data_IF_260836480283
#
_entry.id   IF_260836480283
#
_cell.length_a   1.000
_cell.length_b   1.000
_cell.length_c   1.000
_cell.angle_alpha   90.00
_cell.angle_beta   90.00
_cell.angle_gamma   90.00
#
_symmetry.space_group_name_H-M   'P 1'
#
loop_
_entity.id
_entity.type
_entity.pdbx_description
1 polymer ?
#
# COMPACT_ATOMS: atom_id res chain seq x y z
N UNK A 1 4.74 5.40 -12.16
CA UNK A 1 4.08 5.30 -10.84
C UNK A 1 2.68 4.20 -11.62
N UNK A 2 2.37 3.27 -10.69
CA UNK A 2 1.29 2.39 -11.02
C UNK A 2 -0.31 2.93 -9.79
N UNK A 3 -1.48 2.78 -10.37
CA UNK A 3 -2.59 3.12 -9.99
C UNK A 3 -2.63 2.64 -8.05
N UNK A 4 -1.55 1.51 -7.86
CA UNK A 4 -1.25 1.70 -6.58
C UNK A 4 -1.12 2.33 -5.38
N UNK A 5 0.70 2.91 -6.35
CA UNK A 5 1.46 3.86 -5.39
C UNK A 5 0.47 5.27 -5.58
N UNK A 6 -1.03 5.42 -6.40
CA UNK A 6 -1.47 6.54 -6.15
C UNK A 6 -2.11 6.71 -4.80
N UNK A 7 -2.86 5.75 -4.78
CA UNK A 7 -4.09 5.18 -3.69
C UNK A 7 -3.42 5.42 -2.11
N UNK A 8 -2.26 4.75 -2.21
CA UNK A 8 -1.15 4.96 -0.88
C UNK A 8 -0.92 6.06 -0.76
N UNK A 9 -0.14 6.75 -1.21
CA UNK A 9 0.09 8.17 -1.37
C UNK A 9 -1.40 9.21 -1.41
N UNK A 10 -2.53 9.58 -1.35
CA UNK A 10 -3.48 10.05 -1.13
C UNK A 10 -4.23 9.32 0.77
N UNK A 11 -3.57 8.32 0.77
CA UNK A 11 -4.34 7.81 1.81
C UNK A 11 -3.81 8.36 3.17
N UNK A 12 -2.34 8.30 2.99
CA UNK A 12 -1.10 9.20 3.62
C UNK A 12 -1.63 10.55 4.19
N UNK A 13 -1.38 10.72 2.60
CA UNK A 13 -2.06 12.30 3.17
C UNK A 13 -2.99 12.76 4.08
N UNK A 14 -3.97 11.77 3.88
CA UNK A 14 -5.01 11.70 4.71
C UNK A 14 -4.68 11.95 6.58
N UNK A 15 -3.53 11.40 6.84
CA UNK A 15 -2.93 11.03 8.07
C UNK A 15 -1.60 12.32 8.68
N UNK A 16 -1.42 13.22 7.36
CA UNK A 16 -0.89 14.55 7.54
C UNK A 16 0.46 14.68 7.10
N UNK A 17 0.27 13.89 6.71
CA UNK A 17 1.99 13.57 5.45
C UNK A 17 1.93 14.40 4.56
N UNK A 18 2.70 15.11 4.47
CA UNK A 18 3.31 15.94 3.27
C UNK A 18 3.33 15.37 1.57
N UNK A 19 3.00 16.09 0.90
CA UNK A 19 3.20 15.67 -0.87
C UNK A 19 4.86 15.64 -1.01
N UNK A 20 5.30 16.34 -0.64
CA UNK A 20 7.19 16.38 -0.79
C UNK A 20 7.82 15.45 -0.06
N UNK A 21 7.31 14.68 1.36
CA UNK A 21 7.85 14.10 2.08
C UNK A 21 7.84 12.78 1.17
N UNK A 22 6.45 12.49 0.92
CA UNK A 22 6.21 11.36 0.11
C UNK A 22 6.68 11.14 -0.88
N UNK A 23 6.68 12.02 -1.63
CA UNK A 23 7.83 12.09 -2.76
C UNK A 23 9.50 11.29 -2.69
N UNK A 24 9.79 12.12 -2.13
CA UNK A 24 11.28 12.49 -1.30
C UNK A 24 11.58 10.56 -1.03
N UNK A 25 10.45 10.07 -0.29
CA UNK A 25 10.61 8.77 -0.11
C UNK A 25 10.37 7.64 -0.77
N UNK A 26 9.62 7.88 -1.93
CA UNK A 26 9.52 7.23 -3.05
C UNK A 26 10.83 7.05 -4.12
N UNK A 27 10.98 8.62 -4.55
CA UNK A 27 12.54 8.63 -4.87
C UNK A 27 13.85 7.97 -4.31
N UNK A 28 14.12 7.54 -2.98
CA UNK A 28 14.83 7.00 -2.70
C UNK A 28 14.72 5.94 -2.67
N UNK A 29 13.17 5.14 -2.55
CA UNK A 29 13.31 3.71 -2.19
C UNK A 29 13.57 3.06 -4.17
N UNK A 30 13.01 3.87 -5.16
CA UNK A 30 13.14 3.66 -6.35
C UNK A 30 14.76 3.62 -6.75
N UNK A 31 15.19 4.41 -6.15
CA UNK A 31 16.79 4.65 -6.84
C UNK A 31 17.56 3.62 -6.10
N UNK A 32 17.27 3.47 -4.77
CA UNK A 32 17.70 2.11 -4.35
C UNK A 32 17.75 0.73 -5.51
N UNK A 33 15.91 0.66 -5.31
CA UNK A 33 16.00 -0.67 -6.28
C UNK A 33 17.05 -0.64 -7.35
N UNK A 34 17.16 0.77 -8.09
CA UNK A 34 18.30 0.68 -9.42
C UNK A 34 19.70 0.29 -8.84
N UNK A 35 20.35 0.17 -7.96
CA UNK A 35 21.31 -0.07 -7.56
C UNK A 35 21.98 -1.39 -7.36
N UNK A 36 22.39 -1.92 -8.28
CA UNK A 36 22.68 -3.51 -8.61
C UNK A 36 23.39 -3.98 -6.79
N UNK A 37 23.03 -5.32 -6.71
CA UNK A 37 23.36 -5.83 -5.77
C UNK A 37 23.17 -5.06 -4.17
N UNK A 38 22.03 -4.09 -3.90
CA UNK A 38 21.66 -3.84 -2.67
C UNK A 38 20.00 -4.88 -2.59
N UNK A 39 19.95 -4.95 -1.14
CA UNK A 39 18.85 -5.55 -1.35
C UNK A 39 17.99 -5.02 -0.28
N UNK A 40 16.90 -5.27 -0.39
CA UNK A 40 15.60 -4.27 0.80
C UNK A 40 16.23 -4.50 2.41
N UNK A 41 16.95 -5.62 2.66
CA UNK A 41 17.65 -6.06 4.06
C UNK A 41 18.96 -4.92 4.50
N UNK A 42 19.61 -4.76 3.31
CA UNK A 42 20.35 -3.86 3.48
C UNK A 42 20.00 -2.25 3.91
N UNK A 43 18.60 -1.82 2.85
CA UNK A 43 18.43 -0.66 3.02
C UNK A 43 17.75 -0.72 4.15
N UNK A 44 17.05 -1.47 5.19
CA UNK A 44 16.46 -1.75 6.12
C UNK A 44 17.44 -1.25 7.22
N UNK A 45 18.54 -2.37 7.31
CA UNK A 45 19.90 -1.59 7.91
C UNK A 45 20.13 -0.41 7.89
N UNK A 46 20.23 -0.05 6.77
CA UNK A 46 20.83 1.74 6.92
C UNK A 46 19.40 2.67 7.44
N UNK A 47 18.31 2.26 7.37
CA UNK A 47 17.43 3.13 7.94
C UNK A 47 17.50 2.63 9.53
N UNK A 48 17.50 1.48 9.95
CA UNK A 48 17.91 1.43 11.59
C UNK A 48 18.58 2.08 12.06
N UNK A 49 20.00 2.09 11.35
CA UNK A 49 21.20 2.81 11.80
C UNK A 49 21.09 4.25 12.05
N UNK A 50 20.30 4.86 11.39
CA UNK A 50 19.57 6.41 11.46
C UNK A 50 18.53 6.30 12.22
N UNK A 51 18.31 5.61 12.87
CA UNK A 51 17.39 5.96 14.22
C UNK A 51 17.99 6.00 15.51
N UNK A 52 17.46 6.42 16.27
CA UNK A 52 17.78 6.52 17.88
C UNK A 52 17.53 5.40 18.62
N UNK A 53 18.22 5.10 19.31
CA UNK A 53 17.64 3.87 20.52
C UNK A 53 16.49 4.14 20.80
N UNK A 54 15.72 5.39 21.35
CA UNK A 54 14.61 5.29 21.61
C UNK A 54 13.36 5.80 20.79
N UNK A 55 13.63 5.73 19.54
CA UNK A 55 12.66 6.29 18.26
C UNK A 55 12.56 4.83 17.96
N UNK A 56 13.30 3.82 18.14
CA UNK A 56 13.46 2.34 17.47
C UNK A 56 11.88 1.90 17.70
N UNK A 57 11.27 1.88 18.54
CA UNK A 57 10.11 1.50 18.98
C UNK A 57 8.95 1.92 18.23
N UNK A 58 8.99 3.52 18.24
CA UNK A 58 7.85 4.43 17.37
C UNK A 58 7.92 3.81 16.32
N UNK A 59 8.88 3.62 15.29
CA UNK A 59 9.49 3.56 14.05
C UNK A 59 8.82 1.97 14.18
N UNK A 60 8.98 0.96 14.40
CA UNK A 60 8.51 -0.66 14.47
C UNK A 60 7.29 -0.15 14.57
N UNK A 61 6.68 0.35 15.47
CA UNK A 61 5.21 0.41 15.64
C UNK A 61 4.73 0.68 14.42
N UNK A 62 5.46 1.85 13.81
CA UNK A 62 4.76 2.43 12.64
C UNK A 62 4.75 1.02 10.76
N UNK A 63 5.94 0.79 10.99
CA UNK A 63 5.71 -0.50 10.39
C UNK A 63 4.95 -1.78 10.59
N UNK A 64 4.48 -2.19 11.62
CA UNK A 64 3.62 -2.61 12.13
C UNK A 64 2.72 -2.64 11.63
N UNK A 65 1.81 -1.03 12.02
CA UNK A 65 0.93 -0.76 11.29
C UNK A 65 0.64 -0.57 9.86
N UNK A 66 1.66 -0.14 9.13
CA UNK A 66 1.27 0.03 7.79
C UNK A 66 1.64 -1.17 7.43
N UNK A 67 1.69 -2.13 7.90
CA UNK A 67 1.50 -3.71 7.24
C UNK A 67 0.78 -4.39 7.24
N UNK A 68 -0.58 -4.17 8.54
CA UNK A 68 -1.68 -4.43 9.03
C UNK A 68 -2.40 -3.94 7.98
N UNK A 69 -2.44 -2.65 7.99
CA UNK A 69 -3.12 -1.74 7.17
C UNK A 69 -3.13 -2.24 5.45
N UNK A 70 -2.19 -2.87 4.96
CA UNK A 70 -2.15 -3.01 3.78
C UNK A 70 -2.65 -4.53 3.67
N UNK A 71 -2.44 -5.64 4.42
CA UNK A 71 -3.14 -6.75 4.46
C UNK A 71 -4.68 -6.47 4.87
N UNK A 72 -5.09 -5.50 5.39
CA UNK A 72 -6.64 -5.59 5.67
C UNK A 72 -6.98 -4.96 4.32
N UNK A 73 -6.48 -3.54 3.36
CA UNK A 73 -6.86 -3.75 2.36
C UNK A 73 -6.84 -4.59 1.33
N UNK A 74 -5.63 -5.28 1.08
CA UNK A 74 -5.83 -6.61 0.22
C UNK A 74 -7.26 -7.68 1.00
N UNK A 75 -7.51 -7.31 2.15
CA UNK A 75 -9.05 -8.46 2.62
C UNK A 75 -9.69 -7.97 2.38
N UNK A 76 -10.14 -6.59 1.59
CA UNK A 76 -11.06 -5.87 1.73
C UNK A 76 -11.35 -5.50 0.38
N UNK A 77 -10.29 -5.85 -0.71
CA UNK A 77 -10.43 -6.02 -2.06
C UNK A 77 -11.68 -7.57 -2.53
N UNK A 78 -12.97 -7.15 -2.69
CA UNK A 78 -13.42 -7.97 -3.56
C UNK A 78 -12.84 -8.51 -4.50
N UNK A 79 -12.51 -10.13 -4.49
CA UNK A 79 -12.27 -10.68 -5.75
C UNK A 79 -13.14 -10.49 -6.85
N UNK A 80 -12.18 -10.28 -7.79
CA UNK A 80 -13.13 -10.09 -9.02
C UNK A 80 -14.06 -11.31 -9.20
N UNK A 81 -15.63 -11.04 -9.37
CA UNK A 81 -16.57 -11.79 -9.27
C UNK A 81 -16.67 -12.84 -10.29
N UNK A 82 -16.83 -13.96 -10.25
CA UNK A 82 -16.59 -15.05 -10.90
C UNK A 82 -17.39 -15.06 -12.12
N UNK A 83 -17.21 -15.57 -13.50
CA UNK A 83 -18.47 -15.60 -14.55
C UNK A 83 -19.78 -16.12 -13.71
N UNK A 84 -19.64 -16.86 -13.02
CA UNK A 84 -21.30 -17.18 -12.55
C UNK A 84 -21.62 -16.09 -12.05
N UNK A 85 -20.73 -15.37 -10.86
CA UNK A 85 -21.69 -14.03 -10.23
C UNK A 85 -21.99 -13.23 -11.11
N UNK A 86 -21.04 -12.85 -12.27
CA UNK A 86 -21.41 -12.10 -13.22
C UNK A 86 -22.38 -12.54 -13.81
N UNK A 87 -23.06 -13.62 -14.35
CA UNK A 87 -24.02 -14.40 -14.73
C UNK A 87 -25.40 -14.19 -14.13
N UNK A 88 -25.50 -13.99 -12.51
CA UNK A 88 -26.34 -13.86 -12.07
C UNK A 88 -26.80 -12.27 -11.39
N UNK A 89 -25.80 -11.71 -11.54
CA UNK A 89 -25.84 -10.01 -11.56
C UNK A 89 -26.48 -9.96 -12.68
N UNK A 90 -26.42 -10.06 -13.75
CA UNK A 90 -27.52 -9.73 -15.59
C UNK A 90 -28.43 -10.28 -15.53
N UNK A 91 -28.92 -11.83 -14.41
CA UNK A 91 -30.17 -11.90 -14.79
C UNK A 91 -30.85 -11.55 -13.39
N UNK A 92 -29.98 -10.62 -12.78
CA UNK A 92 -31.54 -10.13 -11.58
C UNK A 92 -31.62 -9.20 -12.10
N UNK A 93 -30.46 -7.81 -13.01
CA UNK A 93 -31.35 -6.80 -13.17
C UNK A 93 -32.15 -6.92 -14.76
N UNK A 94 -31.78 -8.47 -15.46
CA UNK A 94 -32.84 -8.51 -16.35
C UNK A 94 -34.60 -8.95 -15.74
N UNK A 95 -34.46 -9.47 -14.77
CA UNK A 95 -35.67 -9.47 -13.86
C UNK A 95 -36.29 -8.21 -13.38
N UNK A 96 -35.28 -7.45 -12.38
CA UNK A 96 -35.66 -6.13 -12.51
C UNK A 96 -36.26 -5.08 -13.64
N UNK A 97 -35.92 -5.51 -14.64
CA UNK A 97 -36.60 -4.28 -15.86
C UNK A 97 -38.25 -5.28 -16.52
N UNK A 98 -38.24 -6.15 -14.88
CA UNK A 98 -39.66 -7.28 -15.80
C UNK A 98 -40.85 -6.74 -14.82
N UNK A 99 -40.88 -5.82 -13.82
CA UNK A 99 -41.81 -5.36 -13.09
C UNK A 99 -42.11 -3.94 -13.69
#
# INVERSE_FOLDING_TARGET
MSGEDHNLSEFLKGFGFDEEELASVSEELDSFRTIPGTTIKRYMNRILNTIEEEDRQAFLKGILVGVAIRKAAEDLEMPDPTEEEKRIDREIENLGFRS
#
